data_IF_449664658949
#
_entry.id   IF_449664658949
#
_cell.length_a   1.000
_cell.length_b   1.000
_cell.length_c   1.000
_cell.angle_alpha   90.00
_cell.angle_beta   90.00
_cell.angle_gamma   90.00
#
_symmetry.space_group_name_H-M   'P 1'
#
loop_
_entity.id
_entity.type
_entity.pdbx_description
1 polymer ?
#
# COMPACT_ATOMS: atom_id res chain seq x y z
N UNK A 1 7.49 -23.56 9.48
CA UNK A 1 8.34 -22.78 8.94
C UNK A 1 7.63 -21.82 7.64
N UNK A 2 6.49 -22.65 6.73
CA UNK A 2 6.05 -21.37 5.66
C UNK A 2 5.53 -20.15 6.28
N UNK A 3 4.90 -20.57 7.19
CA UNK A 3 4.07 -19.19 7.88
C UNK A 3 4.83 -17.93 8.24
N UNK A 4 5.75 -18.32 8.81
CA UNK A 4 6.53 -17.22 9.23
C UNK A 4 7.44 -16.57 8.19
N UNK A 5 8.12 -17.76 7.16
CA UNK A 5 8.81 -16.68 6.07
C UNK A 5 7.41 -16.37 5.07
N UNK A 6 6.22 -16.45 5.54
CA UNK A 6 5.30 -15.47 4.35
C UNK A 6 5.03 -14.03 5.03
N UNK A 7 5.00 -14.49 6.32
CA UNK A 7 5.07 -12.87 6.93
C UNK A 7 5.81 -12.22 7.06
N UNK A 8 7.40 -12.76 6.96
CA UNK A 8 8.48 -11.82 7.00
C UNK A 8 8.78 -11.21 5.78
N UNK A 9 8.38 -12.10 4.23
CA UNK A 9 8.21 -11.85 2.82
C UNK A 9 7.48 -10.99 2.66
N UNK A 10 6.21 -10.14 3.33
CA UNK A 10 5.39 -9.35 3.01
C UNK A 10 6.13 -8.18 4.28
N UNK A 11 6.42 -8.02 4.78
CA UNK A 11 6.92 -7.05 5.33
C UNK A 11 8.51 -6.36 4.95
N UNK A 12 9.20 -7.28 4.57
CA UNK A 12 10.44 -6.83 3.83
C UNK A 12 11.22 -6.76 2.84
N UNK A 13 10.95 -8.18 1.97
CA UNK A 13 10.69 -8.65 0.79
C UNK A 13 9.85 -8.14 -0.53
N UNK A 14 8.90 -8.34 -0.23
CA UNK A 14 7.72 -7.55 -0.80
C UNK A 14 7.22 -6.49 -0.43
N UNK A 15 7.44 -5.12 0.25
CA UNK A 15 6.76 -4.33 0.83
C UNK A 15 6.07 -3.80 -0.15
N UNK A 16 4.66 -3.86 -0.22
CA UNK A 16 3.58 -3.15 -0.99
C UNK A 16 3.86 -1.97 -1.16
N UNK A 17 3.83 -0.87 -0.56
CA UNK A 17 4.43 0.41 -1.52
C UNK A 17 5.46 1.04 -1.87
N UNK A 18 6.81 0.10 -1.81
CA UNK A 18 7.88 0.85 -1.97
C UNK A 18 8.47 -0.48 -2.99
N UNK A 19 8.29 -1.48 -2.84
CA UNK A 19 8.63 -2.40 -4.09
C UNK A 19 7.43 -2.87 -4.98
N UNK A 20 6.15 -2.68 -4.59
CA UNK A 20 4.87 -3.03 -5.62
C UNK A 20 3.96 -1.96 -6.20
N UNK A 21 5.00 -0.51 -5.41
CA UNK A 21 4.15 0.54 -5.76
C UNK A 21 2.64 0.45 -5.83
N UNK A 22 2.03 -0.29 -4.90
CA UNK A 22 0.53 -0.55 -4.74
C UNK A 22 0.24 0.38 -3.89
N UNK A 23 -1.01 0.68 -3.37
CA UNK A 23 -1.30 1.67 -2.36
C UNK A 23 -0.77 3.02 -2.12
N UNK A 24 -0.58 3.80 -3.43
CA UNK A 24 0.23 5.59 -3.55
C UNK A 24 -1.33 6.09 -3.24
N UNK A 25 -2.48 5.31 -3.46
CA UNK A 25 -3.35 6.74 -3.32
C UNK A 25 -4.10 7.27 -2.10
N UNK A 26 -3.58 6.03 -0.94
CA UNK A 26 -3.75 7.17 0.68
C UNK A 26 -2.36 6.86 1.00
N UNK A 27 -1.47 6.70 0.20
CA UNK A 27 -0.13 6.99 0.96
C UNK A 27 0.11 8.80 0.68
N UNK A 28 -0.71 9.10 -0.41
CA UNK A 28 -0.19 10.25 -0.84
C UNK A 28 -1.39 10.98 -0.04
N UNK A 29 -2.05 10.57 -0.22
CA UNK A 29 -3.66 11.37 0.67
C UNK A 29 -3.64 11.95 1.80
N UNK A 30 -3.32 10.41 2.77
CA UNK A 30 -3.32 10.75 4.46
C UNK A 30 -2.29 10.68 5.02
N UNK A 31 -0.78 11.06 4.50
CA UNK A 31 0.40 11.03 5.05
C UNK A 31 0.53 12.88 5.06
N UNK A 32 -0.35 13.68 5.52
CA UNK A 32 0.36 14.87 5.94
C UNK A 32 0.50 15.00 7.42
N UNK A 33 0.24 14.22 8.34
CA UNK A 33 0.31 13.58 9.43
C UNK A 33 0.54 12.26 9.57
N UNK A 34 1.64 12.26 10.82
CA UNK A 34 2.25 10.59 10.98
C UNK A 34 1.15 9.82 11.72
N UNK A 35 0.09 10.70 12.47
CA UNK A 35 -1.06 9.81 13.32
C UNK A 35 -2.03 9.46 11.81
N UNK A 36 -2.42 10.15 11.54
CA UNK A 36 -3.18 9.54 10.92
C UNK A 36 -2.94 8.93 9.47
N UNK A 37 -1.33 8.58 9.54
CA UNK A 37 -1.10 7.59 9.02
C UNK A 37 -0.76 6.10 9.46
N UNK A 38 -0.82 6.27 10.27
CA UNK A 38 -0.80 5.19 11.74
C UNK A 38 -1.96 4.61 11.90
N UNK A 39 -3.50 5.37 12.21
CA UNK A 39 -4.45 4.93 11.98
C UNK A 39 -5.50 4.20 10.48
N UNK A 40 -4.69 4.70 9.39
CA UNK A 40 -5.51 4.26 7.54
C UNK A 40 -4.68 2.90 8.25
N UNK A 41 -3.28 3.17 8.66
CA UNK A 41 -2.98 1.68 7.88
C UNK A 41 -3.33 0.25 8.80
N UNK A 42 -3.69 0.62 10.66
CA UNK A 42 -4.38 -0.26 11.31
C UNK A 42 -5.43 -0.41 10.45
N UNK A 43 -6.31 0.11 9.82
CA UNK A 43 -7.70 0.29 9.66
C UNK A 43 -7.79 -0.60 8.13
N UNK A 44 -6.84 -0.70 7.43
CA UNK A 44 -6.16 -1.10 5.73
C UNK A 44 -6.14 -2.62 6.31
N UNK A 45 -5.29 -3.06 7.61
CA UNK A 45 -4.63 -4.32 8.06
C UNK A 45 -6.32 -4.98 8.45
N UNK A 46 -6.95 -4.20 9.23
CA UNK A 46 -8.44 -4.77 9.56
C UNK A 46 -8.93 -5.39 8.95
N UNK A 47 -9.08 -4.60 7.17
CA UNK A 47 -10.02 -5.01 6.56
C UNK A 47 -9.10 -6.05 5.65
N UNK A 48 -8.05 -5.88 5.64
CA UNK A 48 -7.55 -7.05 4.57
C UNK A 48 -7.37 -8.85 5.13
N UNK A 49 -7.11 -8.09 6.34
CA UNK A 49 -7.18 -9.41 7.10
C UNK A 49 -8.82 -10.66 7.06
N UNK A 50 -9.50 -9.47 7.31
CA UNK A 50 -10.82 -9.67 7.47
C UNK A 50 -11.36 -10.12 5.92
N UNK A 51 -10.91 -9.20 4.72
CA UNK A 51 -11.61 -9.64 3.69
C UNK A 51 -11.02 -10.91 2.82
N UNK A 52 -9.67 -11.28 3.07
CA UNK A 52 -9.23 -12.15 2.87
C UNK A 52 -9.45 -13.39 3.44
N UNK A 53 -9.49 -13.27 4.40
CA UNK A 53 -10.63 -14.56 5.46
C UNK A 53 -11.77 -15.02 4.29
N UNK A 54 -12.46 -14.12 4.11
CA UNK A 54 -14.08 -14.34 3.67
C UNK A 54 -13.77 -15.15 1.82
N UNK A 55 -12.84 -14.10 1.37
CA UNK A 55 -12.10 -14.40 -0.06
C UNK A 55 -12.06 -15.75 -0.39
N UNK A 56 -11.07 -16.21 0.67
CA UNK A 56 -10.50 -17.19 0.75
C UNK A 56 -11.94 -18.43 1.32
N UNK A 57 -12.27 -18.06 2.03
CA UNK A 57 -13.39 -19.44 2.34
C UNK A 57 -14.48 -19.34 0.86
N UNK A 58 -14.74 -17.76 0.43
CA UNK A 58 -16.17 -18.05 -0.37
C UNK A 58 -14.87 -18.21 -2.21
N UNK A 59 -14.36 -18.85 -2.46
CA UNK A 59 -12.90 -19.16 -3.63
C UNK A 59 -14.32 -19.63 -4.37
N UNK A 60 -14.63 -20.99 -3.65
CA UNK A 60 -15.41 -22.00 -4.56
C UNK A 60 -16.38 -21.66 -5.05
N UNK A 61 -17.49 -20.99 -4.63
CA UNK A 61 -18.77 -20.07 -4.86
C UNK A 61 -18.60 -19.05 -5.56
N UNK A 62 -17.80 -18.32 -6.11
CA UNK A 62 -17.88 -17.41 -6.81
C UNK A 62 -17.13 -17.78 -8.29
N UNK A 63 -17.82 -17.40 -9.36
CA UNK A 63 -17.69 -17.95 -10.74
C UNK A 63 -16.38 -16.78 -11.58
N UNK A 64 -15.47 -17.07 -12.32
CA UNK A 64 -14.51 -16.32 -12.81
C UNK A 64 -14.68 -14.93 -13.20
N UNK A 65 -15.66 -15.02 -13.98
CA UNK A 65 -16.41 -14.33 -14.87
C UNK A 65 -17.00 -12.80 -13.85
N UNK A 66 -17.41 -12.92 -12.59
CA UNK A 66 -17.69 -12.23 -11.51
C UNK A 66 -17.01 -11.66 -10.75
N UNK A 67 -15.87 -12.47 -10.60
CA UNK A 67 -14.77 -12.36 -8.99
C UNK A 67 -14.98 -10.69 -8.61
N UNK A 68 -13.98 -9.95 -9.42
CA UNK A 68 -13.89 -8.78 -9.21
C UNK A 68 -14.61 -7.68 -8.90
N UNK A 69 -16.26 -7.87 -9.29
CA UNK A 69 -17.39 -6.83 -8.48
C UNK A 69 -17.66 -7.85 -6.64
N UNK A 70 -17.31 -9.31 -7.10
CA UNK A 70 -17.90 -9.79 -5.69
C UNK A 70 -16.74 -9.32 -5.12
N UNK A 71 -15.23 -9.74 -4.57
CA UNK A 71 -14.37 -9.03 -3.90
C UNK A 71 -14.78 -7.47 -3.47
N UNK A 72 -14.98 -6.75 -4.61
CA UNK A 72 -15.04 -5.32 -4.07
C UNK A 72 -16.28 -5.32 -2.96
N UNK A 73 -17.40 -5.81 -3.47
CA UNK A 73 -18.70 -6.00 -2.80
C UNK A 73 -18.04 -6.66 -1.07
N UNK A 74 -17.52 -7.52 -0.96
CA UNK A 74 -17.02 -8.62 0.32
C UNK A 74 -16.02 -6.74 1.01
N UNK A 75 -15.22 -6.35 0.59
CA UNK A 75 -14.22 -5.71 0.98
C UNK A 75 -15.04 -4.08 1.62
N UNK A 76 -16.13 -3.96 0.59
CA UNK A 76 -16.88 -2.62 1.22
C UNK A 76 -17.76 -3.05 2.38
N UNK A 77 -18.30 -4.08 2.53
CA UNK A 77 -18.78 -4.51 3.57
C UNK A 77 -18.26 -4.79 5.10
N UNK A 78 -16.67 -5.35 4.67
CA UNK A 78 -15.93 -4.68 5.88
C UNK A 78 -15.32 -3.10 6.09
N UNK A 79 -15.38 -2.72 4.88
CA UNK A 79 -15.17 -1.11 5.48
C UNK A 79 -15.79 -0.76 5.89
N UNK A 80 -17.18 -0.71 5.77
CA UNK A 80 -18.70 -0.32 6.58
C UNK A 80 -18.52 -0.58 8.04
N UNK A 81 -18.17 -2.25 8.29
CA UNK A 81 -17.77 -2.41 9.64
C UNK A 81 -16.73 -1.59 10.51
N UNK A 82 -15.66 -1.52 9.20
CA UNK A 82 -15.16 -0.80 10.57
C UNK A 82 -15.07 0.32 10.54
N UNK A 83 -16.05 1.03 9.39
CA UNK A 83 -16.25 2.30 9.69
C UNK A 83 -17.05 3.06 10.82
N UNK A 84 -18.02 1.85 11.04
CA UNK A 84 -19.20 1.95 12.36
C UNK A 84 -18.38 1.80 13.97
N UNK A 85 -17.15 0.62 13.85
CA UNK A 85 -16.07 0.98 14.42
C UNK A 85 -15.91 2.01 15.13
N UNK A 86 -14.59 2.43 13.91
CA UNK A 86 -14.50 3.54 14.12
C UNK A 86 -15.53 4.82 14.55
N UNK A 87 -16.64 4.80 14.11
CA UNK A 87 -17.43 5.87 14.87
C UNK A 87 -17.55 6.28 16.48
N UNK A 88 -17.67 4.86 16.46
CA UNK A 88 -18.13 3.75 17.96
C UNK A 88 -16.84 4.54 19.33
N UNK A 89 -15.97 4.51 18.42
CA UNK A 89 -14.79 3.99 19.73
C UNK A 89 -14.21 5.48 19.72
N UNK A 90 -13.50 5.87 18.45
CA UNK A 90 -12.77 6.88 17.96
C UNK A 90 -13.38 8.18 17.29
N UNK A 91 -14.29 9.05 17.90
CA UNK A 91 -14.50 10.05 17.07
C UNK A 91 -14.29 10.51 16.10
N UNK A 92 -12.92 11.05 17.19
CA UNK A 92 -11.92 12.17 16.89
C UNK A 92 -11.29 12.05 15.48
N UNK A 93 -10.42 10.60 15.42
CA UNK A 93 -10.44 10.03 14.26
C UNK A 93 -11.20 10.08 12.67
N UNK A 94 -12.56 8.92 13.89
CA UNK A 94 -13.67 9.34 12.37
C UNK A 94 -13.39 10.58 11.32
N UNK A 95 -13.76 11.90 12.45
CA UNK A 95 -13.69 13.09 11.35
C UNK A 95 -12.79 13.00 10.88
N UNK A 96 -11.60 12.87 11.05
CA UNK A 96 -10.78 13.44 9.90
C UNK A 96 -10.24 12.23 8.91
N UNK A 97 -10.68 10.96 9.33
CA UNK A 97 -10.30 9.87 8.51
C UNK A 97 -11.46 9.35 7.53
N UNK A 98 -12.71 10.17 8.26
CA UNK A 98 -14.19 9.70 7.24
C UNK A 98 -13.99 9.97 5.53
N UNK A 99 -13.44 10.78 5.55
CA UNK A 99 -13.76 11.06 4.14
C UNK A 99 -12.30 10.31 3.20
N UNK A 100 -11.32 9.63 3.74
CA UNK A 100 -10.59 9.03 3.66
C UNK A 100 -11.04 7.25 3.49
N UNK A 101 -11.89 7.02 4.03
CA UNK A 101 -12.76 5.55 4.66
C UNK A 101 -12.77 4.92 3.44
N UNK A 102 -13.39 5.45 2.46
CA UNK A 102 -14.12 4.91 1.16
C UNK A 102 -12.76 4.64 0.11
N UNK A 103 -11.88 5.05 -0.14
CA UNK A 103 -10.38 5.22 -0.70
C UNK A 103 -10.24 3.43 -0.18
N UNK A 104 -9.96 3.01 1.60
CA UNK A 104 -9.82 1.33 1.53
C UNK A 104 -10.50 0.79 0.41
N UNK A 105 -12.15 0.76 0.13
CA UNK A 105 -12.85 -0.18 -0.32
C UNK A 105 -11.95 0.00 -2.13
N UNK A 106 -11.31 0.58 -2.34
CA UNK A 106 -10.81 0.78 -3.72
C UNK A 106 -9.40 0.47 -3.99
N UNK A 107 -8.68 0.08 -2.78
CA UNK A 107 -7.29 0.16 -2.31
C UNK A 107 -6.47 -1.17 -3.18
N UNK A 108 -5.47 -0.64 -4.03
CA UNK A 108 -5.00 -1.93 -5.11
C UNK A 108 -4.07 -2.50 -3.96
N UNK A 109 -3.72 -2.65 -2.91
CA UNK A 109 -3.31 -3.45 -2.22
C UNK A 109 -3.89 -4.29 -2.02
N UNK A 110 -5.17 -4.29 -1.47
CA UNK A 110 -6.35 -5.33 -1.08
C UNK A 110 -6.92 -5.73 -2.13
N UNK A 111 -6.92 -5.57 -3.61
CA UNK A 111 -7.47 -6.24 -4.37
C UNK A 111 -6.91 -6.79 -5.34
N UNK A 112 -5.17 -6.56 -4.99
CA UNK A 112 -4.33 -7.15 -5.79
C UNK A 112 -4.16 -8.45 -4.97
N UNK A 113 -3.35 -8.51 -3.67
CA UNK A 113 -3.85 -9.20 -2.52
C UNK A 113 -5.23 -10.77 -2.61
N UNK A 114 -6.62 -10.24 -2.37
CA UNK A 114 -7.52 -11.19 -2.87
C UNK A 114 -7.51 -11.93 -3.97
N UNK A 115 -7.07 -11.12 -5.13
CA UNK A 115 -6.77 -12.14 -6.22
C UNK A 115 -5.63 -12.94 -6.96
N UNK A 116 -4.43 -12.89 -6.32
CA UNK A 116 -3.25 -13.02 -6.46
C UNK A 116 -2.98 -14.08 -5.71
N UNK A 117 -3.56 -13.88 -4.31
CA UNK A 117 -3.32 -14.88 -3.05
C UNK A 117 -4.34 -15.67 -2.39
N UNK A 118 -5.13 -14.68 -1.81
CA UNK A 118 -6.73 -15.72 -1.08
C UNK A 118 -7.24 -16.24 -2.23
N UNK A 119 -7.91 -16.00 -3.22
CA UNK A 119 -8.48 -17.14 -4.38
C UNK A 119 -7.54 -18.12 -4.43
N UNK A 120 -6.22 -18.37 -4.34
CA UNK A 120 -5.30 -19.39 -4.32
C UNK A 120 -5.46 -20.39 -3.13
N UNK A 121 -5.10 -19.58 -2.13
CA UNK A 121 -4.43 -20.56 -0.79
C UNK A 121 -5.08 -20.82 0.32
N UNK A 122 -5.11 -21.29 1.09
CA UNK A 122 -5.67 -21.36 2.82
C UNK A 122 -6.30 -20.59 3.11
N UNK A 123 -7.11 -20.10 3.92
CA UNK A 123 -7.79 -19.21 4.92
C UNK A 123 -6.66 -19.15 5.94
N UNK A 124 -5.72 -19.73 6.37
CA UNK A 124 -4.80 -19.70 7.28
C UNK A 124 -3.63 -18.61 6.78
N UNK A 125 -3.34 -19.13 5.67
CA UNK A 125 -2.13 -18.73 4.90
C UNK A 125 -2.52 -17.14 4.01
N UNK A 126 -3.75 -16.66 3.90
CA UNK A 126 -4.49 -15.64 3.63
C UNK A 126 -4.24 -14.66 5.02
N UNK A 127 -5.33 -15.54 5.92
CA UNK A 127 -4.73 -14.45 7.17
C UNK A 127 -3.28 -14.01 7.57
N UNK A 128 -2.47 -14.90 7.42
CA UNK A 128 -0.97 -14.37 7.76
C UNK A 128 -0.17 -13.35 6.71
N UNK A 129 -0.56 -13.88 5.51
CA UNK A 129 -0.41 -13.13 4.62
C UNK A 129 -0.82 -11.55 4.57
N UNK A 130 -2.42 -11.47 4.89
CA UNK A 130 -2.69 -9.90 5.27
C UNK A 130 -2.08 -8.98 6.59
N UNK A 131 -1.87 -9.95 7.28
CA UNK A 131 -0.84 -9.68 8.48
C UNK A 131 0.60 -8.91 8.08
N UNK A 132 1.13 -9.51 7.60
CA UNK A 132 2.53 -9.16 6.89
C UNK A 132 2.67 -7.64 5.60
N UNK A 133 1.28 -7.81 5.41
CA UNK A 133 1.50 -7.14 4.23
C UNK A 133 0.62 -5.66 4.49
N UNK A 134 -0.26 -5.74 5.84
CA UNK A 134 -1.05 -4.80 6.41
C UNK A 134 0.04 -3.83 7.19
N UNK A 135 1.08 -4.67 7.94
CA UNK A 135 2.13 -4.49 9.22
C UNK A 135 3.05 -3.30 7.78
N UNK A 136 3.53 -4.65 6.36
CA UNK A 136 4.30 -3.39 5.80
C UNK A 136 3.97 -1.99 5.25
N UNK A 137 2.50 -1.86 4.79
CA UNK A 137 2.28 -1.28 4.33
C UNK A 137 1.98 0.06 5.37
N UNK A 138 1.44 -0.35 6.95
CA UNK A 138 1.53 1.00 7.94
C UNK A 138 3.04 1.39 8.35
N UNK A 139 3.68 0.57 8.26
CA UNK A 139 5.21 0.97 8.25
C UNK A 139 5.71 2.07 7.13
N UNK A 140 4.98 1.85 6.12
CA UNK A 140 5.52 3.04 4.81
C UNK A 140 4.63 4.25 4.82
N UNK A 141 3.51 3.71 5.63
CA UNK A 141 2.65 5.14 5.52
C UNK A 141 3.31 6.03 6.84
N UNK A 142 3.94 5.75 7.77
CA UNK A 142 4.16 6.01 8.99
C UNK A 142 5.50 6.49 8.75
N UNK A 143 6.23 6.08 7.72
CA UNK A 143 7.89 6.27 7.24
C UNK A 143 7.14 8.04 6.40
N UNK A 144 6.67 7.55 5.13
CA UNK A 144 6.17 8.39 4.40
C UNK A 144 5.28 10.25 5.49
N UNK A 145 4.68 9.83 6.33
CA UNK A 145 4.11 11.13 7.36
C UNK A 145 4.92 11.72 7.74
N UNK A 146 5.81 10.81 8.35
CA UNK A 146 7.06 11.16 9.66
C UNK A 146 7.80 12.41 8.56
N UNK A 147 8.29 12.04 7.07
CA UNK A 147 9.40 12.65 6.82
C UNK A 147 8.17 13.83 5.94
N UNK A 148 7.27 14.14 5.60
CA UNK A 148 6.31 14.84 5.23
C UNK A 148 6.14 15.88 6.14
N UNK A 149 5.65 15.60 7.59
CA UNK A 149 5.41 15.82 8.64
C UNK A 149 6.64 17.02 9.08
N UNK A 150 7.61 16.07 9.57
CA UNK A 150 8.73 17.00 9.79
C UNK A 150 9.40 18.36 8.42
N UNK A 151 9.15 18.25 7.13
CA UNK A 151 9.69 19.23 6.33
C UNK A 151 8.14 19.93 6.24
N UNK A 152 7.49 19.49 6.10
CA UNK A 152 6.30 20.49 5.66
C UNK A 152 5.73 21.30 7.56
N UNK A 153 5.58 20.77 8.36
CA UNK A 153 5.43 21.47 9.47
C UNK A 153 5.88 21.56 10.50
N UNK A 154 7.34 20.87 10.16
CA UNK A 154 8.57 20.93 11.32
C UNK A 154 7.85 20.30 12.72
N UNK A 155 6.64 19.58 12.83
CA UNK A 155 6.67 18.58 13.86
C UNK A 155 6.59 17.08 13.89
N UNK A 156 6.54 16.50 14.34
CA UNK A 156 6.76 14.92 14.59
C UNK A 156 6.00 14.50 15.67
N UNK A 157 4.82 13.99 15.15
CA UNK A 157 3.93 13.13 15.63
C UNK A 157 2.98 14.46 16.81
N UNK A 158 2.69 15.44 16.32
CA UNK A 158 2.15 16.60 16.97
C UNK A 158 3.24 17.36 17.98
N UNK A 159 4.55 17.05 18.33
CA UNK A 159 5.45 17.86 18.66
C UNK A 159 6.31 18.35 17.87
N UNK A 160 6.50 20.08 18.14
CA UNK A 160 7.43 20.54 17.90
C UNK A 160 8.80 20.66 17.75
N UNK A 161 9.22 20.12 16.49
CA UNK A 161 10.64 19.81 16.95
C UNK A 161 11.87 20.93 16.12
N UNK A 162 11.16 21.35 14.83
CA UNK A 162 11.98 21.93 14.24
C UNK A 162 11.02 23.69 13.41
N UNK A 163 10.24 23.82 14.41
CA UNK A 163 9.23 24.77 13.92
C UNK A 163 9.77 26.50 14.22
N UNK A 164 10.64 26.36 14.88
CA UNK A 164 11.80 27.53 15.28
C UNK A 164 13.29 27.69 14.13
N UNK A 165 13.50 26.86 13.41
CA UNK A 165 14.38 26.67 12.54
C UNK A 165 14.32 26.97 10.97
N UNK A 166 12.94 26.62 10.56
CA UNK A 166 12.79 26.61 9.82
C UNK A 166 11.60 27.25 9.42
N UNK A 167 10.89 28.09 8.29
CA UNK A 167 9.92 28.50 7.60
C UNK A 167 8.94 27.32 7.02
N UNK A 168 7.81 26.59 7.50
CA UNK A 168 7.12 25.33 7.08
C UNK A 168 7.07 25.52 5.49
N UNK A 169 7.79 24.73 5.09
CA UNK A 169 7.33 24.34 3.40
C UNK A 169 6.18 23.47 2.82
N UNK A 170 4.90 24.58 3.42
CA UNK A 170 3.78 24.11 2.71
C UNK A 170 3.19 23.45 1.28
N UNK A 171 4.26 23.50 0.18
CA UNK A 171 4.39 22.79 -1.11
C UNK A 171 4.59 20.72 -0.79
N UNK A 172 5.07 20.72 0.59
CA UNK A 172 5.51 19.66 0.79
C UNK A 172 4.25 18.76 1.32
N UNK A 173 3.47 19.34 2.12
CA UNK A 173 1.93 19.10 2.41
C UNK A 173 1.20 18.87 1.02
N UNK A 174 0.96 19.39 0.07
CA UNK A 174 0.54 19.23 -0.81
C UNK A 174 0.85 18.01 -1.82
N UNK A 175 0.11 17.32 -2.44
CA UNK A 175 0.08 16.06 -3.57
C UNK A 175 1.36 16.17 -3.97
N UNK A 176 2.23 17.43 -5.01
CA UNK A 176 3.18 17.05 -6.06
C UNK A 176 4.71 17.14 -4.45
N UNK A 177 4.82 17.61 -3.52
CA UNK A 177 5.15 17.37 -2.36
C UNK A 177 5.43 15.77 -2.16
N UNK A 178 4.25 15.03 -1.72
CA UNK A 178 3.63 13.69 -1.96
C UNK A 178 4.95 12.75 -2.57
N UNK A 179 4.48 13.03 -3.89
CA UNK A 179 5.33 12.37 -5.13
C UNK A 179 6.47 12.43 -5.28
N UNK A 180 7.14 13.50 -4.75
CA UNK A 180 8.55 14.18 -4.94
C UNK A 180 9.33 13.57 -3.43
N UNK A 181 9.01 13.10 -2.32
CA UNK A 181 9.16 12.26 -1.12
C UNK A 181 8.84 10.93 -0.89
N UNK A 182 7.87 10.17 -2.18
CA UNK A 182 7.59 9.12 -2.34
C UNK A 182 9.17 8.65 -3.04
N UNK A 183 9.31 9.26 -4.54
CA UNK A 183 10.39 8.94 -4.85
C UNK A 183 11.68 9.24 -5.03
N UNK A 184 11.84 10.15 -3.76
CA UNK A 184 13.50 9.83 -3.42
C UNK A 184 13.17 8.86 -2.19
N UNK A 185 12.49 8.41 -1.54
CA UNK A 185 12.15 7.52 -0.37
C UNK A 185 12.42 5.99 -1.67
N UNK A 186 12.12 5.72 -2.51
CA UNK A 186 11.87 4.74 -3.44
C UNK A 186 13.39 4.35 -4.05
N UNK A 187 13.91 5.53 -4.11
CA UNK A 187 15.42 5.78 -4.56
C UNK A 187 16.01 5.40 -3.84
N UNK A 188 16.56 6.06 -2.60
CA UNK A 188 17.21 5.68 -1.30
C UNK A 188 16.87 4.28 -0.85
N UNK A 189 15.86 3.76 -0.75
CA UNK A 189 15.52 2.04 -0.45
C UNK A 189 16.56 1.40 -1.33
N UNK A 190 16.51 1.71 -3.28
CA UNK A 190 16.70 0.78 -3.97
C UNK A 190 18.53 0.97 -3.88
N UNK A 191 18.84 2.22 -3.36
CA UNK A 191 20.50 1.47 -3.00
C UNK A 191 20.85 1.62 -2.15
N UNK A 192 20.24 1.31 -0.89
CA UNK A 192 21.08 0.72 0.37
C UNK A 192 20.28 -0.60 0.40
N UNK A 193 19.14 -1.25 -0.59
CA UNK A 193 19.07 -3.11 -0.64
C UNK A 193 19.80 -3.35 -1.58
N UNK A 194 20.20 -3.12 -2.98
CA UNK A 194 21.39 -3.34 -3.58
C UNK A 194 20.33 -4.34 -4.46
N UNK A 195 19.17 -4.04 -4.65
CA UNK A 195 18.16 -4.87 -5.33
C UNK A 195 18.45 -4.71 -6.86
N UNK A 196 19.60 -5.50 -7.67
CA UNK A 196 19.12 -6.06 -9.00
C UNK A 196 17.73 -5.89 -9.52
N UNK A 197 17.47 -4.88 -9.87
CA UNK A 197 16.42 -4.37 -11.05
C UNK A 197 16.40 -6.00 -11.96
N UNK A 198 15.40 -6.95 -11.81
CA UNK A 198 15.66 -8.03 -12.85
C UNK A 198 14.86 -7.03 -13.80
N UNK A 199 16.04 -6.97 -15.02
CA UNK A 199 15.10 -6.52 -16.68
C UNK A 199 14.68 -8.05 -16.61
N UNK A 200 13.36 -8.09 -16.55
CA UNK A 200 12.32 -8.77 -17.09
C UNK A 200 11.84 -8.07 -18.25
N UNK A 201 13.12 -8.40 -19.85
CA UNK A 201 11.87 -7.83 -21.09
C UNK A 201 10.91 -8.58 -21.48
N UNK A 202 10.43 -7.84 -22.03
CA UNK A 202 8.87 -8.22 -22.38
C UNK A 202 8.69 -9.84 -23.15
N UNK A 203 9.42 -10.69 -22.85
CA UNK A 203 9.85 -12.18 -23.42
C UNK A 203 8.87 -13.31 -22.79
N UNK A 204 7.22 -12.13 -22.17
CA UNK A 204 6.19 -13.12 -21.85
C UNK A 204 4.92 -12.85 -22.00
N UNK A 205 5.08 -11.18 -22.90
CA UNK A 205 3.53 -10.56 -23.12
C UNK A 205 3.34 -10.98 -24.40
N UNK A 206 2.11 -11.50 -24.44
CA UNK A 206 1.38 -11.93 -26.18
C UNK A 206 1.12 -10.82 -26.73
N UNK A 207 1.36 -9.47 -26.29
CA UNK A 207 0.82 -8.36 -26.94
C UNK A 207 2.47 -7.97 -27.02
N UNK A 208 2.03 -7.84 -28.66
CA UNK A 208 3.74 -7.47 -29.25
C UNK A 208 3.69 -6.24 -29.54
N UNK A 209 4.03 -5.19 -28.40
CA UNK A 209 4.47 -3.71 -28.29
C UNK A 209 5.31 -3.95 -29.05
N UNK A 210 4.93 -3.01 -30.05
CA UNK A 210 5.51 -2.84 -32.12
C UNK A 210 6.63 -1.32 -31.08
N UNK A 211 7.62 -1.72 -30.15
CA UNK A 211 8.37 -0.32 -30.32
C UNK A 211 9.90 -1.55 -29.65
N UNK A 212 10.45 -2.57 -31.00
CA UNK A 212 11.32 -2.84 -30.82
C UNK A 212 12.06 -3.85 -32.02
N UNK A 213 13.22 -2.65 -32.75
CA UNK A 213 13.83 -3.43 -33.66
C UNK A 213 14.76 -2.11 -34.63
N UNK A 214 15.45 -1.52 -33.46
CA UNK A 214 16.14 -0.52 -34.00
C UNK A 214 17.52 -0.36 -33.79
N UNK A 215 17.97 -1.53 -33.16
CA UNK A 215 19.57 -1.41 -32.94
C UNK A 215 20.10 -2.72 -32.51
N UNK A 216 20.31 -3.76 -34.00
CA UNK A 216 20.87 -4.39 -34.15
C UNK A 216 21.56 -4.00 -35.87
N UNK A 217 22.35 -3.58 -35.93
CA UNK A 217 23.00 -3.44 -37.02
C UNK A 217 24.75 -2.65 -37.00
N UNK A 218 25.32 -3.06 -35.54
CA UNK A 218 26.70 -2.58 -36.29
C UNK A 218 27.71 -3.00 -34.99
N UNK A 219 28.33 -3.59 -36.20
CA UNK A 219 29.80 -4.69 -34.80
C UNK A 219 29.87 -5.89 -35.71
N UNK A 220 30.15 -5.91 -37.29
CA UNK A 220 30.79 -6.78 -37.29
C UNK A 220 31.50 -6.34 -38.85
N UNK A 221 33.23 -5.74 -38.67
CA UNK A 221 33.96 -5.91 -39.56
C UNK A 221 35.57 -6.07 -38.52
#
# INVERSE_FOLDING_TARGET
MKALKTLANGLLKENPTFRLVLGTCPTLAITTMAINGLGMGLATTAVLVGSNAVIALTRKLIPDKVRIPAFITIIAGFVTIVQFLLQAYLPALNETLGIYIPLIVVNCIILARAEMFACKNTVFLSILDGLGMGIGFTLALVIMGSVRELIGNGTIFGFTVTANLFDPAIIMILPPGGFLTFGILIGLLNKFTNVKIRKTGCQGCSMQCGVSSSNKEVGAQ
#
